data_IF_257380642420
#
_entry.id   IF_257380642420
#
_cell.length_a   1.000
_cell.length_b   1.000
_cell.length_c   1.000
_cell.angle_alpha   90.00
_cell.angle_beta   90.00
_cell.angle_gamma   90.00
#
_symmetry.space_group_name_H-M   'P 1'
#
loop_
_entity.id
_entity.type
_entity.pdbx_description
1 polymer ?
#
# COMPACT_ATOMS: atom_id res chain seq x y z
N UNK A 1 29.32 -40.12 -72.05
CA UNK A 1 27.67 -39.96 -71.25
C UNK A 1 27.53 -39.98 -69.99
N UNK A 2 27.79 -38.62 -69.48
CA UNK A 2 27.50 -38.38 -67.63
C UNK A 2 26.45 -37.51 -67.58
N UNK A 3 25.51 -37.95 -67.13
CA UNK A 3 23.96 -37.13 -66.68
C UNK A 3 24.40 -36.44 -65.32
N UNK A 4 24.54 -35.40 -65.80
CA UNK A 4 24.05 -34.26 -64.16
C UNK A 4 23.11 -34.14 -63.61
N UNK A 5 23.12 -34.42 -62.00
CA UNK A 5 22.03 -34.83 -61.74
C UNK A 5 22.52 -33.62 -60.48
N UNK A 6 21.34 -32.47 -60.61
CA UNK A 6 21.20 -31.07 -60.14
C UNK A 6 20.46 -31.20 -59.38
N UNK A 7 21.03 -31.48 -57.79
CA UNK A 7 20.12 -31.31 -56.48
C UNK A 7 19.77 -29.23 -56.25
N UNK A 8 18.42 -29.70 -56.17
CA UNK A 8 17.69 -28.39 -55.87
C UNK A 8 17.65 -28.37 -53.84
N UNK A 9 18.36 -28.11 -53.38
CA UNK A 9 18.22 -27.51 -51.86
C UNK A 9 17.19 -26.85 -51.47
N UNK A 10 16.04 -26.89 -51.32
CA UNK A 10 14.49 -26.20 -50.49
C UNK A 10 14.99 -26.01 -49.20
N UNK A 11 15.43 -24.40 -49.17
CA UNK A 11 15.39 -23.77 -47.90
C UNK A 11 14.66 -23.39 -47.66
N UNK A 12 13.79 -24.16 -46.47
CA UNK A 12 12.24 -23.95 -45.77
C UNK A 12 12.80 -23.33 -44.40
N UNK A 13 12.46 -22.05 -44.83
CA UNK A 13 12.71 -20.54 -44.04
C UNK A 13 11.85 -20.34 -43.33
N UNK A 14 11.54 -20.92 -41.71
CA UNK A 14 10.50 -20.84 -40.85
C UNK A 14 10.45 -19.86 -39.90
N UNK A 15 9.60 -18.71 -40.70
CA UNK A 15 9.28 -17.58 -39.72
C UNK A 15 8.49 -18.11 -38.36
N UNK A 16 9.11 -17.99 -37.27
CA UNK A 16 8.69 -18.13 -35.79
C UNK A 16 7.77 -16.90 -35.72
N UNK A 17 6.65 -17.11 -35.92
CA UNK A 17 5.69 -15.35 -35.08
C UNK A 17 5.96 -16.02 -34.09
N UNK A 18 6.65 -15.05 -33.01
CA UNK A 18 6.72 -14.84 -31.63
C UNK A 18 4.86 -14.37 -31.37
N UNK A 19 3.94 -15.05 -31.07
CA UNK A 19 2.91 -13.78 -30.57
C UNK A 19 3.77 -13.39 -28.90
N UNK A 20 3.88 -12.40 -29.09
CA UNK A 20 3.86 -11.77 -28.03
C UNK A 20 2.30 -11.54 -27.43
N UNK A 21 1.60 -12.18 -26.41
CA UNK A 21 0.70 -12.33 -26.06
C UNK A 21 0.86 -11.12 -24.91
N UNK A 22 0.54 -9.74 -25.00
CA UNK A 22 0.90 -8.68 -24.63
C UNK A 22 -0.95 -9.24 -23.30
N UNK A 23 -0.77 -9.90 -22.31
CA UNK A 23 -1.57 -9.35 -21.21
C UNK A 23 -2.27 -8.36 -21.59
N UNK A 24 -3.20 -7.89 -21.66
CA UNK A 24 -3.85 -7.10 -21.39
C UNK A 24 -4.16 -6.97 -19.66
N UNK A 25 -3.44 -6.00 -19.53
CA UNK A 25 -3.15 -5.90 -17.93
C UNK A 25 -5.17 -5.31 -17.61
N UNK A 26 -6.16 -6.35 -17.27
CA UNK A 26 -7.86 -6.37 -16.74
C UNK A 26 -7.55 -4.77 -15.93
N UNK A 27 -7.80 -3.90 -16.14
CA UNK A 27 -8.15 -2.73 -14.90
C UNK A 27 -8.57 -3.04 -14.05
N UNK A 28 -8.01 -3.29 -12.71
CA UNK A 28 -8.43 -4.14 -12.02
C UNK A 28 -9.51 -3.33 -11.15
N UNK A 29 -10.82 -3.55 -10.59
CA UNK A 29 -11.82 -2.91 -9.99
C UNK A 29 -10.77 -2.52 -8.82
N UNK A 30 -11.77 -1.34 -8.14
CA UNK A 30 -11.57 -0.63 -6.39
C UNK A 30 -11.21 -2.41 -5.51
N UNK A 31 -10.05 -2.40 -5.44
CA UNK A 31 -10.30 -3.30 -3.73
C UNK A 31 -10.72 -3.07 -2.52
N UNK A 32 -11.71 -3.22 -1.81
CA UNK A 32 -11.73 -2.67 -0.53
C UNK A 32 -10.59 -3.31 0.42
N UNK A 33 -10.33 -2.76 1.18
CA UNK A 33 -8.95 -2.95 2.41
C UNK A 33 -9.74 -2.76 3.77
N UNK A 34 -9.51 -3.38 4.88
CA UNK A 34 -9.35 -3.06 6.23
C UNK A 34 -8.82 -4.00 7.02
N UNK A 35 -8.51 -3.15 8.03
CA UNK A 35 -7.22 -3.63 8.97
C UNK A 35 -7.16 -3.25 10.25
N UNK A 36 -6.04 -3.17 10.96
CA UNK A 36 -5.47 -2.91 12.16
C UNK A 36 -3.99 -2.47 11.82
N UNK A 37 -3.36 -1.06 12.72
CA UNK A 37 -2.12 -0.92 12.72
C UNK A 37 -2.21 -0.75 14.04
N UNK A 38 -0.65 -0.88 14.65
CA UNK A 38 -0.44 -1.17 15.67
C UNK A 38 1.28 -0.28 15.52
N UNK A 39 1.52 0.13 17.04
CA UNK A 39 2.98 0.66 17.00
C UNK A 39 4.13 -0.20 17.39
N UNK A 40 4.86 -0.16 16.62
CA UNK A 40 6.01 -1.48 16.58
C UNK A 40 7.27 -0.62 17.25
N UNK A 41 7.53 0.71 17.15
CA UNK A 41 8.33 1.56 17.93
C UNK A 41 8.48 2.68 17.51
N UNK A 42 8.71 3.91 18.41
CA UNK A 42 8.85 5.52 18.46
C UNK A 42 10.03 5.75 18.16
N UNK A 43 10.06 6.82 17.44
CA UNK A 43 11.11 7.48 16.80
C UNK A 43 11.73 8.44 17.95
N UNK A 44 12.14 9.86 17.79
CA UNK A 44 12.14 10.69 18.61
C UNK A 44 10.68 11.34 18.88
N UNK A 45 10.68 11.35 19.87
CA UNK A 45 9.18 11.14 20.65
C UNK A 45 8.84 12.88 20.45
N UNK A 46 9.61 14.12 19.67
CA UNK A 46 9.12 15.18 19.18
C UNK A 46 9.58 15.50 17.21
N UNK A 47 9.52 14.16 16.56
CA UNK A 47 9.82 13.69 15.53
C UNK A 47 8.93 12.70 14.98
N UNK A 48 7.94 12.60 14.91
CA UNK A 48 6.98 11.13 14.39
C UNK A 48 7.54 10.79 13.21
N UNK A 49 8.36 11.30 12.38
CA UNK A 49 9.21 11.23 10.95
C UNK A 49 9.65 9.36 10.90
N UNK A 50 10.05 8.82 12.17
CA UNK A 50 10.96 8.21 12.72
C UNK A 50 9.96 6.66 13.04
N UNK A 51 8.80 7.00 13.29
CA UNK A 51 7.44 6.18 13.76
C UNK A 51 7.54 5.20 12.90
N UNK A 52 7.23 3.94 13.70
CA UNK A 52 7.24 2.51 13.08
C UNK A 52 5.86 1.97 13.61
N UNK A 53 5.35 1.45 11.78
CA UNK A 53 3.75 0.71 12.95
C UNK A 53 4.02 -0.70 11.77
N UNK A 54 3.08 -1.63 12.49
CA UNK A 54 2.64 -3.10 11.86
C UNK A 54 1.64 -2.74 11.28
N UNK A 55 0.96 -2.90 9.91
CA UNK A 55 -0.15 -3.24 9.57
C UNK A 55 -0.67 -4.82 9.17
N UNK A 56 -1.91 -5.26 9.57
CA UNK A 56 -2.47 -6.60 9.72
C UNK A 56 -3.95 -6.39 9.33
N UNK A 57 -4.13 -7.59 8.81
CA UNK A 57 -5.66 -8.02 8.56
C UNK A 57 -6.13 -8.51 9.56
N UNK A 58 -8.22 -8.86 9.35
CA UNK A 58 -8.80 -9.82 10.63
C UNK A 58 -8.31 -11.16 10.20
N UNK A 59 -7.90 -11.80 9.07
CA UNK A 59 -7.83 -13.13 8.96
C UNK A 59 -9.29 -13.62 8.84
N UNK A 60 -10.12 -13.08 8.08
CA UNK A 60 -12.01 -13.04 8.45
C UNK A 60 -12.41 -12.86 6.69
N UNK A 61 -11.25 -13.36 5.52
CA UNK A 61 -11.85 -13.35 4.31
C UNK A 61 -11.92 -12.08 3.57
N UNK A 62 -11.16 -10.89 4.43
CA UNK A 62 -11.26 -9.28 4.05
C UNK A 62 -10.12 -9.11 3.76
N UNK A 63 -10.63 -8.47 2.20
CA UNK A 63 -8.42 -8.27 1.91
C UNK A 63 -8.23 -7.00 2.81
N UNK A 64 -6.71 -7.17 3.06
CA UNK A 64 -5.53 -6.30 4.17
C UNK A 64 -4.93 -5.65 3.48
N UNK A 65 -4.00 -4.71 4.00
CA UNK A 65 -2.33 -4.57 3.69
C UNK A 65 -1.41 -4.91 4.89
N UNK A 66 -0.91 -5.78 4.71
CA UNK A 66 0.27 -6.65 5.76
C UNK A 66 1.50 -6.00 5.02
N UNK A 67 1.93 -5.59 6.84
CA UNK A 67 3.78 -5.12 6.31
C UNK A 67 3.95 -3.88 7.08
N UNK A 68 4.69 -3.32 7.11
CA UNK A 68 5.84 -2.46 7.72
C UNK A 68 4.78 -0.95 7.12
N UNK A 69 4.65 0.37 7.91
CA UNK A 69 4.15 1.35 7.60
C UNK A 69 4.85 2.05 8.41
N UNK A 70 5.07 3.43 7.89
CA UNK A 70 6.35 4.16 8.47
C UNK A 70 6.07 5.72 8.44
N UNK A 71 5.96 6.92 8.77
CA UNK A 71 6.10 8.15 8.90
C UNK A 71 7.43 8.35 8.47
N UNK A 72 7.48 9.38 6.85
CA UNK A 72 8.61 10.00 6.48
C UNK A 72 8.50 11.39 6.17
N UNK A 73 7.48 12.15 6.67
CA UNK A 73 7.94 13.20 7.13
C UNK A 73 6.80 13.58 7.90
N UNK A 74 6.67 14.73 8.66
CA UNK A 74 5.62 15.19 9.52
C UNK A 74 5.61 16.74 9.22
N UNK A 75 4.51 17.72 9.52
CA UNK A 75 4.62 18.69 9.97
C UNK A 75 3.11 19.14 10.66
N UNK A 76 3.69 19.88 11.92
CA UNK A 76 2.74 19.72 13.22
C UNK A 76 1.81 21.29 12.40
N UNK A 77 0.36 20.91 12.22
CA UNK A 77 -0.14 22.49 12.17
C UNK A 77 -0.41 23.13 13.08
N UNK A 78 -1.92 23.18 13.96
CA UNK A 78 -2.62 23.94 14.56
C UNK A 78 -3.03 23.31 15.33
N UNK A 79 -2.35 23.24 16.87
CA UNK A 79 -3.14 22.63 18.12
C UNK A 79 -4.02 24.43 18.92
N UNK A 80 -5.84 24.18 19.15
CA UNK A 80 -6.22 24.65 19.49
C UNK A 80 -6.72 24.99 20.65
N UNK A 81 -6.48 25.73 21.50
CA UNK A 81 -7.39 25.99 23.06
C UNK A 81 -7.91 24.92 23.44
N UNK A 82 -8.74 24.62 23.02
CA UNK A 82 -9.93 22.91 22.87
C UNK A 82 -9.55 21.88 23.03
N UNK A 83 -7.94 21.61 22.48
CA UNK A 83 -7.30 20.33 22.34
C UNK A 83 -7.46 19.38 21.17
N UNK A 84 -7.57 20.49 20.03
CA UNK A 84 -7.45 19.91 18.57
C UNK A 84 -6.20 20.28 18.15
N UNK A 85 -5.62 19.19 17.47
CA UNK A 85 -4.43 18.77 16.49
C UNK A 85 -4.34 18.71 15.41
N UNK A 86 -4.12 19.24 14.58
CA UNK A 86 -3.73 18.84 13.22
C UNK A 86 -2.19 18.94 12.76
N UNK A 87 -2.00 18.02 11.60
CA UNK A 87 -0.85 17.48 11.00
C UNK A 87 -0.78 16.94 9.68
N UNK A 88 0.20 17.25 8.45
CA UNK A 88 0.49 16.63 7.55
C UNK A 88 1.49 16.03 7.12
N UNK A 89 2.08 15.16 6.35
CA UNK A 89 2.92 14.60 6.16
C UNK A 89 3.05 13.62 4.89
N UNK A 90 4.07 12.86 5.14
CA UNK A 90 4.25 11.81 4.11
C UNK A 90 4.15 10.27 4.62
N UNK A 91 3.75 8.84 4.32
CA UNK A 91 4.22 8.03 4.74
C UNK A 91 4.00 6.83 3.47
N UNK A 92 5.35 5.89 3.97
CA UNK A 92 5.60 4.73 3.12
C UNK A 92 4.71 3.14 4.20
N UNK A 93 4.53 2.64 2.79
CA UNK A 93 3.99 1.36 3.59
C UNK A 93 4.86 0.29 2.50
N UNK A 94 5.20 -0.46 3.42
CA UNK A 94 6.37 -1.93 2.63
C UNK A 94 5.65 -3.26 2.63
N UNK A 95 5.03 -3.79 1.74
CA UNK A 95 4.19 -5.22 2.26
C UNK A 95 4.07 -5.70 0.92
N UNK A 96 2.51 -6.37 1.67
CA UNK A 96 1.58 -7.31 0.87
C UNK A 96 0.66 -6.57 1.11
N UNK A 97 -0.64 -6.94 -0.31
CA UNK A 97 -2.02 -6.45 -0.34
C UNK A 97 -2.12 -8.76 -0.27
N UNK A 98 -2.87 -8.86 1.12
CA UNK A 98 -3.84 -10.07 1.33
C UNK A 98 -4.64 -9.55 0.36
N UNK A 99 -4.92 -10.42 -0.47
CA UNK A 99 -5.99 -10.41 -1.37
C UNK A 99 -7.27 -11.30 -1.03
N UNK A 100 -7.05 -12.61 -0.42
CA UNK A 100 -7.90 -13.50 -0.27
C UNK A 100 -7.94 -13.59 1.34
N UNK A 101 -7.56 -12.12 2.17
CA UNK A 101 -8.01 -11.99 3.90
C UNK A 101 -7.61 -12.80 4.98
N UNK A 102 -6.63 -14.23 4.62
CA UNK A 102 -5.99 -15.24 5.29
C UNK A 102 -5.15 -14.75 6.67
N UNK A 103 -5.06 -13.22 6.04
CA UNK A 103 -3.59 -12.69 7.12
C UNK A 103 -2.53 -13.26 6.78
N UNK A 104 -2.13 -13.64 5.56
CA UNK A 104 -0.85 -13.91 5.37
C UNK A 104 -0.55 -13.14 3.89
N UNK A 105 1.18 -13.19 3.66
CA UNK A 105 1.29 -12.20 2.34
C UNK A 105 1.85 -13.89 1.65
N UNK A 106 0.85 -14.23 0.72
CA UNK A 106 1.30 -15.58 -0.43
C UNK A 106 2.09 -15.12 -1.54
N UNK A 107 2.63 -15.73 -1.91
CA UNK A 107 3.53 -15.95 -3.01
C UNK A 107 3.16 -15.52 -4.70
N UNK A 108 1.90 -15.40 -4.59
CA UNK A 108 0.79 -14.75 -6.09
C UNK A 108 0.67 -13.13 -5.51
N UNK A 109 0.44 -13.10 -4.18
CA UNK A 109 0.14 -11.94 -4.21
C UNK A 109 0.88 -10.61 -4.14
N UNK A 110 0.31 -9.08 -4.29
CA UNK A 110 0.82 -8.00 -4.91
C UNK A 110 1.72 -7.69 -3.94
N UNK A 111 3.15 -7.14 -4.36
CA UNK A 111 4.10 -6.73 -2.61
C UNK A 111 5.16 -5.97 -3.15
N UNK A 112 5.48 -4.99 -2.35
CA UNK A 112 6.04 -3.31 -2.63
C UNK A 112 5.93 -2.53 -1.59
N UNK A 113 6.19 -1.34 -2.28
CA UNK A 113 5.69 -0.17 -1.29
C UNK A 113 4.79 0.62 -2.08
N UNK A 114 3.97 1.31 -1.27
CA UNK A 114 3.13 2.30 -1.76
C UNK A 114 3.69 3.50 -0.56
N UNK A 115 2.90 4.82 -1.11
CA UNK A 115 3.51 5.96 -0.76
C UNK A 115 2.45 6.96 -0.61
N UNK A 116 2.20 7.95 0.68
CA UNK A 116 1.00 8.61 0.86
C UNK A 116 1.40 9.88 1.08
N UNK A 117 0.53 10.93 1.07
CA UNK A 117 0.27 11.83 1.81
C UNK A 117 -0.84 11.63 2.85
N UNK A 118 -1.09 12.74 4.10
CA UNK A 118 -1.61 12.44 4.61
C UNK A 118 -1.91 13.31 5.41
N UNK A 119 -3.40 14.00 6.05
CA UNK A 119 -4.31 14.71 6.59
C UNK A 119 -4.47 14.30 8.15
N UNK A 120 -4.19 14.68 9.24
CA UNK A 120 -4.42 14.28 10.26
C UNK A 120 -4.78 15.07 11.39
N UNK A 121 -5.98 14.54 12.24
CA UNK A 121 -7.12 15.35 12.97
C UNK A 121 -6.89 14.87 13.99
N UNK A 122 -6.52 15.38 15.38
CA UNK A 122 -7.01 14.88 16.76
C UNK A 122 -7.20 15.46 17.64
N UNK A 123 -7.86 14.93 18.76
CA UNK A 123 -8.43 15.39 19.64
C UNK A 123 -7.73 15.17 20.95
N UNK A 124 -7.12 16.09 21.64
CA UNK A 124 -6.44 16.10 22.63
C UNK A 124 -7.59 16.27 23.99
N UNK A 125 -7.18 15.63 25.74
CA UNK A 125 -7.43 16.73 26.35
C UNK A 125 -6.85 17.93 26.75
N UNK A 126 -7.42 19.18 27.01
CA UNK A 126 -6.64 20.18 27.11
C UNK A 126 -5.66 20.02 28.59
N UNK A 127 -5.77 19.31 29.64
CA UNK A 127 -5.51 19.54 31.05
C UNK A 127 -4.24 17.95 31.13
N UNK A 128 -4.89 17.00 30.23
CA UNK A 128 -3.84 15.37 30.84
C UNK A 128 -2.88 15.49 29.57
N UNK A 129 -3.64 16.22 28.00
CA UNK A 129 -3.11 15.50 26.93
C UNK A 129 -3.46 14.38 26.21
N UNK A 130 -3.69 13.65 27.19
CA UNK A 130 -4.40 12.61 26.54
C UNK A 130 -5.02 12.72 25.33
N UNK A 131 -4.67 11.26 24.70
CA UNK A 131 -5.27 11.57 23.22
C UNK A 131 -7.10 10.85 23.45
N UNK A 132 -7.92 11.52 23.07
CA UNK A 132 -9.12 11.09 22.73
C UNK A 132 -9.79 10.02 21.82
N UNK A 133 -9.75 10.90 20.82
CA UNK A 133 -9.61 10.23 19.20
C UNK A 133 -9.06 10.62 18.24
N UNK A 134 -8.48 10.29 17.12
CA UNK A 134 -7.35 11.03 15.68
C UNK A 134 -8.57 10.30 14.74
N UNK A 135 -7.83 10.82 13.76
CA UNK A 135 -8.67 10.47 12.21
C UNK A 135 -7.44 10.90 11.28
N UNK A 136 -6.78 9.90 10.10
CA UNK A 136 -6.16 10.10 9.31
C UNK A 136 -6.92 10.09 8.13
N UNK A 137 -6.37 10.89 6.82
CA UNK A 137 -6.76 10.94 5.53
C UNK A 137 -5.56 10.69 4.89
N UNK A 138 -5.51 9.24 3.56
CA UNK A 138 -4.22 8.75 3.18
C UNK A 138 -4.41 8.52 2.12
N UNK A 139 -4.07 9.70 0.78
CA UNK A 139 -4.51 9.19 -0.94
C UNK A 139 -2.53 8.87 -0.83
N UNK A 140 -3.12 7.79 -2.20
CA UNK A 140 -2.15 7.33 -2.27
C UNK A 140 -1.48 8.02 -3.38
N UNK A 141 -0.09 8.38 -3.22
CA UNK A 141 0.64 9.53 -4.20
C UNK A 141 1.60 8.26 -4.85
N UNK A 142 1.90 6.82 -4.82
CA UNK A 142 2.95 6.37 -5.43
C UNK A 142 3.13 5.11 -4.98
N UNK A 143 3.93 3.94 -5.57
CA UNK A 143 3.80 2.87 -5.45
C UNK A 143 5.11 1.93 -6.01
N UNK A 144 5.79 0.89 -5.76
CA UNK A 144 6.43 -0.11 -6.96
C UNK A 144 6.32 -0.78 -6.51
N UNK A 145 6.74 -2.25 -7.37
CA UNK A 145 6.36 -3.66 -6.98
C UNK A 145 5.22 -3.87 -8.02
N UNK A 146 4.31 -4.98 -6.81
CA UNK A 146 2.95 -4.77 -7.04
C UNK A 146 1.83 -4.08 -7.17
N UNK A 147 2.59 -2.81 -6.72
CA UNK A 147 1.66 -1.36 -6.22
C UNK A 147 1.87 -0.39 -7.40
N UNK A 148 2.79 -0.40 -8.03
CA UNK A 148 3.45 0.34 -9.85
C UNK A 148 2.27 0.83 -9.61
N UNK A 149 1.56 2.26 -9.82
CA UNK A 149 0.98 2.57 -10.68
C UNK A 149 -0.65 2.65 -10.00
N UNK A 150 -0.41 2.01 -8.73
CA UNK A 150 -1.78 2.00 -7.35
C UNK A 150 -2.11 3.26 -7.29
N UNK A 151 -3.64 3.62 -7.39
CA UNK A 151 -4.38 4.62 -7.35
C UNK A 151 -5.50 4.27 -5.65
N UNK A 152 -6.08 5.06 -5.22
CA UNK A 152 -6.93 5.43 -3.80
C UNK A 152 -6.94 5.71 -2.53
N UNK A 153 -7.16 5.35 -1.75
CA UNK A 153 -6.69 6.13 -0.14
C UNK A 153 -7.09 5.32 0.93
N UNK A 154 -6.51 6.00 2.20
CA UNK A 154 -7.00 5.46 3.06
C UNK A 154 -7.20 5.77 4.28
N UNK A 155 -8.22 5.39 5.27
CA UNK A 155 -8.77 6.72 6.65
C UNK A 155 -8.50 5.42 7.17
N UNK A 156 -7.93 6.30 8.39
CA UNK A 156 -7.33 5.80 10.26
C UNK A 156 -8.64 6.35 11.07
N UNK A 157 -8.53 5.27 12.22
CA UNK A 157 -9.43 5.92 13.03
C UNK A 157 -8.29 5.19 14.20
N UNK A 158 -7.90 6.33 15.08
CA UNK A 158 -7.21 6.09 15.98
C UNK A 158 -8.43 5.40 17.24
N UNK A 159 -7.63 4.09 18.06
CA UNK A 159 -7.92 4.15 19.37
C UNK A 159 -7.43 3.89 20.40
N UNK A 160 -7.14 5.19 20.73
CA UNK A 160 -6.00 5.29 22.44
C UNK A 160 -6.40 4.43 23.53
N UNK A 161 -7.54 3.67 23.41
CA UNK A 161 -7.71 2.64 24.51
C UNK A 161 -6.85 1.76 24.70
N UNK A 162 -7.16 1.47 23.29
CA UNK A 162 -6.49 0.04 22.60
C UNK A 162 -4.85 -0.17 22.35
N UNK A 163 -4.54 1.45 21.77
CA UNK A 163 -2.79 1.61 21.37
C UNK A 163 -2.83 1.22 20.01
N UNK A 164 -3.98 1.32 19.19
CA UNK A 164 -3.81 1.15 17.79
C UNK A 164 -4.80 1.73 17.32
N UNK A 165 -4.97 2.18 15.86
CA UNK A 165 -5.65 2.20 14.56
C UNK A 165 -6.09 1.40 14.27
N UNK A 166 -7.57 1.52 13.57
CA UNK A 166 -8.22 0.89 12.46
C UNK A 166 -8.38 1.56 10.83
N UNK A 167 -7.52 0.72 10.53
CA UNK A 167 -7.76 1.69 8.72
C UNK A 167 -8.68 0.54 7.72
N UNK A 168 -9.27 1.84 6.91
CA UNK A 168 -10.45 1.32 5.95
C UNK A 168 -9.57 2.32 4.66
N UNK A 169 -10.51 1.47 3.76
CA UNK A 169 -10.37 2.23 2.69
C UNK A 169 -10.65 1.35 1.30
N UNK A 170 -10.20 1.86 0.08
CA UNK A 170 -9.75 1.23 -1.32
C UNK A 170 -8.52 1.36 -2.17
N UNK A 171 -7.96 0.28 -2.82
CA UNK A 171 -7.05 0.41 -3.55
C UNK A 171 -6.91 -0.06 -5.15
N UNK A 172 -7.01 0.44 -5.94
CA UNK A 172 -7.15 0.10 -7.50
C UNK A 172 -5.33 -0.09 -7.84
N UNK A 173 -4.99 -1.12 -8.45
CA UNK A 173 -3.41 -1.75 -8.87
C UNK A 173 -3.70 -1.20 -10.52
N UNK A 174 -2.74 -0.50 -10.45
CA UNK A 174 -1.93 -0.30 -11.72
C UNK A 174 -2.25 -1.62 -12.86
N UNK A 175 -2.13 -1.01 -13.81
CA UNK A 175 -2.20 -2.24 -14.74
C UNK A 175 -1.08 -2.68 -16.02
#
# INVERSE_FOLDING_TARGET
MKRHITWFALVLVAIAASLAATAAASAGGATQVDGVQTLVSLGDPFDPADDVYWMAGYGDGRPALIGRWRTTSFQLGVFTPSGVVTGTGTEAFEGCLDANGDASCGGSEPTGTLEFSFEYSAKFDPITFAQQHGRCHHPITGGTGGFAGATGGLHFKDDPVNGCSYYSGHLTLGG
#
